data_IF_434491904225
#
_entry.id   IF_434491904225
#
_cell.length_a   1.000
_cell.length_b   1.000
_cell.length_c   1.000
_cell.angle_alpha   90.00
_cell.angle_beta   90.00
_cell.angle_gamma   90.00
#
_symmetry.space_group_name_H-M   'P 1'
#
loop_
_entity.id
_entity.type
_entity.pdbx_description
1 polymer ?
#
# COMPACT_ATOMS: atom_id res chain seq x y z
N UNK A 1 -17.25 14.55 4.31
CA UNK A 1 -18.24 14.61 3.50
C UNK A 1 -18.55 13.44 2.62
N UNK A 2 -17.74 12.55 2.78
CA UNK A 2 -18.11 11.22 1.75
C UNK A 2 -18.47 10.33 2.27
N UNK A 3 -19.30 10.14 3.50
CA UNK A 3 -19.95 9.34 4.37
C UNK A 3 -21.35 8.94 4.04
N UNK A 4 -21.84 10.62 2.85
CA UNK A 4 -22.48 10.35 2.52
C UNK A 4 -23.20 9.82 1.20
N UNK A 5 -21.75 9.56 0.26
CA UNK A 5 -22.48 8.76 -1.40
C UNK A 5 -22.52 7.25 -0.58
N UNK A 6 -23.49 7.20 -1.37
CA UNK A 6 -23.72 5.30 -1.16
C UNK A 6 -24.20 4.80 -2.57
N UNK A 7 -24.09 3.05 -2.58
CA UNK A 7 -24.16 2.46 -3.27
C UNK A 7 -25.38 2.78 -4.32
N UNK A 8 -26.91 3.51 -3.24
CA UNK A 8 -28.15 3.66 -3.57
C UNK A 8 -28.24 4.63 -5.08
N UNK A 9 -27.14 6.29 -4.42
CA UNK A 9 -26.70 7.51 -5.32
C UNK A 9 -26.21 6.94 -6.65
N UNK A 10 -25.13 5.89 -6.49
CA UNK A 10 -24.70 5.37 -7.87
C UNK A 10 -25.28 4.71 -8.75
N UNK A 11 -26.45 3.40 -8.00
CA UNK A 11 -27.49 3.02 -8.82
C UNK A 11 -28.14 3.72 -9.41
N UNK A 12 -28.70 5.10 -8.86
CA UNK A 12 -30.02 6.22 -9.32
C UNK A 12 -29.21 6.44 -10.99
N UNK A 13 -27.74 6.23 -10.89
CA UNK A 13 -27.75 7.42 -12.41
C UNK A 13 -28.00 6.31 -13.50
N UNK A 14 -28.86 5.38 -13.20
CA UNK A 14 -29.44 4.24 -14.59
C UNK A 14 -28.38 3.83 -15.34
N UNK A 15 -26.94 4.11 -15.29
CA UNK A 15 -26.09 3.68 -16.38
C UNK A 15 -25.62 1.62 -16.31
N UNK A 16 -25.46 1.24 -17.42
CA UNK A 16 -25.48 -0.08 -17.40
C UNK A 16 -24.13 -0.27 -17.32
N UNK A 17 -23.31 -0.03 -16.73
CA UNK A 17 -21.86 0.02 -16.41
C UNK A 17 -21.36 -0.31 -14.79
N UNK A 18 -21.03 -1.08 -14.71
CA UNK A 18 -19.81 -0.94 -12.68
C UNK A 18 -19.37 0.26 -13.02
N UNK A 19 -19.78 0.74 -11.50
CA UNK A 19 -19.20 1.92 -11.17
C UNK A 19 -18.27 2.28 -10.00
N UNK A 20 -17.03 2.52 -9.84
CA UNK A 20 -15.81 2.14 -8.50
C UNK A 20 -15.49 3.52 -8.59
N UNK A 21 -15.62 4.46 -7.49
CA UNK A 21 -14.87 5.65 -7.23
C UNK A 21 -14.18 5.04 -6.22
N UNK A 22 -12.53 5.51 -6.77
CA UNK A 22 -11.61 5.31 -5.61
C UNK A 22 -11.13 6.75 -4.78
N UNK A 23 -11.17 6.63 -3.76
CA UNK A 23 -10.49 7.61 -2.57
C UNK A 23 -8.89 8.29 -2.97
N UNK A 24 -8.55 9.38 -2.90
CA UNK A 24 -6.97 9.37 -3.52
C UNK A 24 -6.08 8.92 -3.08
N UNK A 25 -6.14 8.37 -1.38
CA UNK A 25 -5.22 7.82 -0.74
C UNK A 25 -5.58 5.96 -1.25
N UNK A 26 -6.59 5.75 -1.81
CA UNK A 26 -6.75 4.28 -2.58
C UNK A 26 -7.39 3.36 -1.77
N UNK A 27 -7.64 4.08 -0.03
CA UNK A 27 -7.91 3.14 1.02
C UNK A 27 -9.37 2.41 1.19
N UNK A 28 -10.16 3.38 0.41
CA UNK A 28 -11.79 3.78 0.31
C UNK A 28 -12.58 3.40 -1.13
N UNK A 29 -12.97 2.78 -1.82
CA UNK A 29 -13.92 2.84 -2.90
C UNK A 29 -15.36 3.13 -2.84
N UNK A 30 -15.86 3.56 -3.33
CA UNK A 30 -17.83 3.75 -3.45
C UNK A 30 -17.76 3.08 -4.39
N UNK A 31 -18.94 1.53 -4.89
CA UNK A 31 -19.14 0.95 -5.91
C UNK A 31 -20.85 1.05 -5.65
N UNK A 32 -21.03 0.97 -7.24
CA UNK A 32 -22.65 0.71 -7.59
C UNK A 32 -22.90 -0.86 -7.31
N UNK A 33 -24.43 -1.55 -7.43
CA UNK A 33 -24.60 -2.95 -7.42
C UNK A 33 -24.42 -3.70 -8.34
N UNK A 34 -24.28 -2.97 -9.70
CA UNK A 34 -23.01 -3.68 -11.01
C UNK A 34 -21.79 -3.92 -10.45
N UNK A 35 -20.89 -2.95 -10.10
CA UNK A 35 -19.93 -3.60 -9.49
C UNK A 35 -19.30 -4.44 -8.65
N UNK A 36 -20.20 -4.53 -7.40
CA UNK A 36 -20.42 -5.27 -6.67
C UNK A 36 -20.25 -6.72 -6.96
N UNK A 37 -21.56 -7.11 -8.10
CA UNK A 37 -22.06 -8.08 -8.06
C UNK A 37 -20.90 -8.42 -8.90
N UNK A 38 -20.36 -8.22 -9.72
CA UNK A 38 -19.52 -8.43 -10.60
C UNK A 38 -18.06 -8.93 -9.83
N UNK A 39 -17.88 -8.09 -8.84
CA UNK A 39 -16.80 -8.69 -7.94
C UNK A 39 -16.99 -10.11 -7.17
N UNK A 40 -17.62 -10.17 -7.42
CA UNK A 40 -18.98 -11.56 -6.62
C UNK A 40 -18.93 -11.32 -5.38
N UNK A 41 -19.30 -10.22 -4.95
CA UNK A 41 -19.14 -9.17 -3.60
C UNK A 41 -20.64 -9.40 -3.02
N UNK A 42 -21.77 -9.50 -2.22
CA UNK A 42 -22.83 -9.89 -1.82
C UNK A 42 -22.59 -9.91 -0.61
N UNK A 43 -23.78 -9.42 0.27
CA UNK A 43 -24.29 -9.43 1.90
C UNK A 43 -23.69 -10.42 2.91
N UNK A 44 -23.44 -11.97 2.27
CA UNK A 44 -23.20 -12.92 2.85
C UNK A 44 -21.27 -12.81 2.56
N UNK A 45 -20.49 -12.32 2.01
CA UNK A 45 -19.47 -11.92 1.76
C UNK A 45 -18.73 -11.74 3.41
N UNK A 46 -17.99 -12.81 3.62
CA UNK A 46 -17.43 -12.50 5.05
C UNK A 46 -16.42 -11.25 4.92
N UNK A 47 -16.38 -10.22 6.11
CA UNK A 47 -15.33 -9.51 6.55
C UNK A 47 -14.23 -9.92 6.22
N UNK A 48 -13.57 -9.10 5.46
CA UNK A 48 -12.11 -9.30 4.93
C UNK A 48 -11.17 -8.99 6.64
N UNK A 49 -10.10 -9.50 6.88
CA UNK A 49 -9.55 -8.84 8.20
C UNK A 49 -8.49 -8.36 7.43
N UNK A 50 -8.34 -7.04 8.67
CA UNK A 50 -7.99 -5.52 8.15
C UNK A 50 -8.49 -4.48 7.42
N UNK A 51 -9.77 -5.15 6.79
CA UNK A 51 -10.35 -4.34 5.79
C UNK A 51 -12.54 -4.43 6.31
N UNK A 52 -12.84 -3.82 5.83
CA UNK A 52 -14.44 -3.74 6.07
C UNK A 52 -15.04 -3.52 4.60
N UNK A 53 -16.35 -4.28 4.53
CA UNK A 53 -17.25 -4.26 3.74
C UNK A 53 -18.50 -3.75 4.16
N UNK A 54 -18.88 -2.30 3.67
CA UNK A 54 -20.15 -1.86 4.40
C UNK A 54 -21.05 -2.04 4.54
N UNK A 55 -21.92 -2.37 5.62
CA UNK A 55 -23.45 -3.18 5.44
C UNK A 55 -24.08 -2.31 6.34
N UNK A 56 -25.62 -2.22 5.62
CA UNK A 56 -26.25 -1.02 6.65
C UNK A 56 -27.30 -1.61 8.13
N UNK A 57 -27.86 -1.16 8.39
CA UNK A 57 -28.79 -1.54 9.25
C UNK A 57 -30.06 -2.73 9.01
N UNK A 58 -29.89 -2.93 7.66
CA UNK A 58 -30.93 -3.48 7.17
C UNK A 58 -30.57 -5.04 6.42
N UNK A 59 -29.08 -4.91 6.69
CA UNK A 59 -28.28 -6.36 6.29
C UNK A 59 -27.73 -5.70 4.61
N UNK A 60 -28.56 -5.24 4.02
CA UNK A 60 -27.68 -4.27 2.80
C UNK A 60 -26.42 -3.74 2.70
N UNK A 61 -25.61 -4.47 1.47
CA UNK A 61 -24.42 -3.65 0.93
C UNK A 61 -24.58 -1.98 0.91
N UNK A 62 -23.98 -1.26 1.58
CA UNK A 62 -23.80 0.02 1.35
C UNK A 62 -23.10 0.60 -0.31
N UNK A 63 -22.56 -0.25 -0.51
CA UNK A 63 -21.42 -0.18 -1.41
C UNK A 63 -20.15 0.78 -1.01
N UNK A 64 -19.59 0.93 0.16
CA UNK A 64 -18.41 1.39 0.78
C UNK A 64 -17.41 0.08 1.30
N UNK A 65 -16.36 0.29 0.93
CA UNK A 65 -15.45 -0.45 0.81
C UNK A 65 -13.94 0.10 0.87
N UNK A 66 -13.73 -0.88 2.17
CA UNK A 66 -12.12 0.19 2.92
C UNK A 66 -11.19 -0.70 3.04
N UNK A 67 -9.83 -0.36 2.57
CA UNK A 67 -8.88 -1.29 2.96
C UNK A 67 -8.75 -1.70 1.60
N UNK A 68 -7.71 -2.33 1.43
CA UNK A 68 -7.30 -3.16 -0.51
C UNK A 68 -7.89 -4.79 0.12
N UNK A 69 -8.44 -5.27 0.82
CA UNK A 69 -8.31 -6.68 0.73
C UNK A 69 -10.07 -6.71 0.25
N UNK A 70 -10.82 -5.15 0.34
CA UNK A 70 -12.13 -4.89 0.75
C UNK A 70 -12.54 -4.18 -0.66
N UNK A 71 -11.22 -3.61 -1.41
CA UNK A 71 -10.74 -2.74 -2.38
C UNK A 71 -11.13 -3.93 -3.81
N UNK A 72 -9.94 -4.18 -3.81
CA UNK A 72 -9.13 -4.75 -4.60
C UNK A 72 -9.95 -5.78 -5.73
N UNK A 73 -11.11 -6.46 -5.05
CA UNK A 73 -11.31 -7.33 -5.97
C UNK A 73 -12.76 -6.86 -6.87
N UNK A 74 -13.16 -5.41 -6.52
CA UNK A 74 -13.59 -4.11 -7.53
C UNK A 74 -12.54 -3.45 -7.98
N UNK A 75 -11.43 -3.20 -7.71
CA UNK A 75 -10.55 -2.34 -8.42
C UNK A 75 -9.86 -2.85 -9.32
N UNK A 76 -9.46 -3.73 -9.10
CA UNK A 76 -8.45 -4.93 -10.11
C UNK A 76 -9.22 -5.29 -11.14
N UNK A 77 -10.39 -4.93 -11.45
CA UNK A 77 -10.84 -5.19 -12.48
C UNK A 77 -10.40 -4.30 -14.26
N UNK A 78 -10.51 -3.27 -13.42
CA UNK A 78 -9.59 -2.70 -14.44
C UNK A 78 -8.49 -2.99 -15.11
N UNK A 79 -7.64 -4.02 -14.51
CA UNK A 79 -6.48 -4.69 -15.32
C UNK A 79 -7.11 -6.01 -15.96
N UNK A 80 -7.93 -5.77 -16.77
CA UNK A 80 -8.74 -6.69 -17.53
C UNK A 80 -9.35 -5.85 -19.21
N UNK A 81 -9.34 -4.87 -18.62
CA UNK A 81 -9.83 -4.19 -19.98
C UNK A 81 -8.99 -4.25 -21.33
N UNK A 82 -8.96 -4.43 -22.51
CA UNK A 82 -8.44 -4.43 -24.22
C UNK A 82 -7.35 -3.09 -24.11
N UNK A 83 -7.55 -2.12 -23.26
CA UNK A 83 -6.99 -1.08 -23.54
C UNK A 83 -5.37 -0.76 -22.75
N UNK A 84 -5.29 -1.69 -21.37
CA UNK A 84 -4.53 -1.74 -20.81
C UNK A 84 -2.98 -1.32 -20.83
N UNK A 85 -2.32 -2.12 -22.06
CA UNK A 85 -1.60 -1.65 -22.44
C UNK A 85 -1.38 -0.38 -23.08
N UNK A 86 -2.14 -0.12 -23.76
CA UNK A 86 -2.61 1.26 -24.34
C UNK A 86 -2.13 2.35 -22.94
N UNK A 87 -2.79 1.88 -22.47
CA UNK A 87 -2.47 3.04 -20.63
C UNK A 87 -1.43 2.93 -20.31
N UNK A 88 -0.94 1.78 -20.02
CA UNK A 88 0.25 1.72 -19.71
C UNK A 88 2.03 2.43 -20.20
N UNK A 89 1.38 2.61 -21.52
CA UNK A 89 2.48 3.00 -22.98
C UNK A 89 2.20 4.77 -22.58
N UNK A 90 1.18 5.20 -22.40
CA UNK A 90 0.57 6.52 -21.94
C UNK A 90 1.21 7.39 -20.67
N UNK A 91 0.96 5.94 -19.63
CA UNK A 91 1.94 6.33 -18.20
C UNK A 91 3.09 6.24 -18.49
N UNK A 92 3.99 5.36 -19.39
CA UNK A 92 5.63 5.70 -19.42
C UNK A 92 5.92 6.76 -19.72
N UNK A 93 5.30 7.17 -20.91
CA UNK A 93 5.36 8.66 -21.85
C UNK A 93 5.48 9.28 -20.75
N UNK A 94 4.38 9.72 -19.99
CA UNK A 94 3.92 10.50 -19.03
C UNK A 94 5.33 10.57 -17.75
N UNK A 95 5.53 9.55 -17.62
CA UNK A 95 6.91 9.09 -17.00
C UNK A 95 7.93 9.56 -17.21
N UNK A 96 8.25 9.35 -18.34
CA UNK A 96 9.09 9.60 -19.08
C UNK A 96 9.40 11.25 -19.43
N UNK A 97 8.23 12.15 -19.91
CA UNK A 97 8.01 13.64 -19.70
C UNK A 97 8.49 14.23 -18.27
N UNK A 98 8.14 13.80 -17.35
CA UNK A 98 8.88 14.07 -15.68
C UNK A 98 9.85 13.58 -15.60
N UNK A 99 10.19 12.82 -16.18
CA UNK A 99 11.81 11.93 -15.93
C UNK A 99 12.05 11.59 -15.16
N UNK A 100 11.15 10.89 -15.01
CA UNK A 100 10.81 9.86 -14.07
C UNK A 100 11.57 8.49 -14.74
N UNK A 101 12.59 7.32 -14.04
CA UNK A 101 13.21 6.65 -14.71
C UNK A 101 13.03 5.88 -14.18
N UNK A 102 12.69 5.14 -12.84
CA UNK A 102 12.66 4.32 -12.46
C UNK A 102 11.37 3.80 -11.58
N UNK A 103 10.65 3.08 -11.52
CA UNK A 103 9.12 2.52 -10.60
C UNK A 103 9.62 1.70 -9.92
N UNK A 104 8.90 1.79 -8.48
CA UNK A 104 8.67 0.26 -7.39
C UNK A 104 7.84 0.39 -7.78
N UNK A 105 7.07 -0.83 -8.18
CA UNK A 105 5.47 -1.50 -8.45
C UNK A 105 4.88 -2.42 -7.00
N UNK A 106 4.53 -2.12 -6.32
CA UNK A 106 4.03 -2.54 -5.39
C UNK A 106 2.56 -3.08 -5.44
N UNK A 107 2.63 -4.68 -5.11
CA UNK A 107 1.27 -5.63 -5.41
C UNK A 107 0.96 -5.82 -7.00
N UNK A 108 2.24 -5.91 -7.90
CA UNK A 108 1.71 -5.20 -9.72
C UNK A 108 0.99 -5.97 -10.04
N UNK A 109 0.03 -6.81 -9.63
CA UNK A 109 -1.08 -7.74 -10.37
C UNK A 109 -1.70 -7.59 -9.32
N UNK A 110 -2.17 -6.83 -8.55
CA UNK A 110 -3.46 -6.77 -7.75
C UNK A 110 -3.00 -8.16 -6.88
N UNK A 111 -3.99 -8.38 -6.00
CA UNK A 111 -3.94 -10.10 -5.01
C UNK A 111 -4.25 -11.21 -5.94
N UNK A 112 -4.68 -11.03 -7.41
CA UNK A 112 -5.50 -12.04 -7.80
C UNK A 112 -5.02 -11.99 -9.69
N UNK A 113 -3.60 -11.22 -10.03
CA UNK A 113 -4.15 -11.04 -11.67
C UNK A 113 -3.26 -10.83 -12.32
N UNK A 114 -2.41 -12.04 -12.86
CA UNK A 114 -1.14 -11.97 -14.01
C UNK A 114 -0.73 -11.33 -15.35
N UNK A 115 -2.31 -11.31 -15.52
CA UNK A 115 -2.02 -10.11 -16.80
C UNK A 115 -1.19 -9.00 -17.34
N UNK A 116 -1.27 -8.47 -16.37
CA UNK A 116 -0.19 -7.04 -16.00
C UNK A 116 1.15 -7.32 -16.13
N UNK A 117 1.91 -8.43 -15.79
CA UNK A 117 3.31 -8.45 -15.71
C UNK A 117 3.56 -8.68 -17.35
N UNK A 118 2.90 -9.26 -17.57
CA UNK A 118 2.64 -10.25 -18.91
C UNK A 118 2.76 -8.97 -20.55
N UNK A 119 1.91 -8.22 -20.19
CA UNK A 119 2.18 -7.28 -20.66
C UNK A 119 2.53 -6.01 -20.45
N UNK A 120 3.31 -5.99 -19.54
CA UNK A 120 4.89 -4.80 -19.00
C UNK A 120 6.03 -5.74 -19.45
N UNK A 121 6.20 -7.50 -19.55
CA UNK A 121 6.89 -7.57 -19.85
C UNK A 121 7.08 -7.77 -21.84
N UNK A 122 5.73 -7.86 -22.49
CA UNK A 122 5.44 -7.63 -23.77
C UNK A 122 6.24 -6.00 -23.97
N UNK A 123 5.67 -5.23 -22.98
CA UNK A 123 5.96 -3.41 -23.73
C UNK A 123 7.25 -3.28 -23.59
N UNK A 124 8.43 -4.72 -22.90
CA UNK A 124 9.94 -4.78 -22.61
C UNK A 124 10.67 -5.10 -23.90
N UNK A 125 9.67 -6.65 -24.02
CA UNK A 125 10.67 -6.82 -25.32
C UNK A 125 10.10 -6.30 -26.33
N UNK A 126 9.47 -5.33 -26.86
CA UNK A 126 8.98 -4.11 -27.73
C UNK A 126 9.96 -3.08 -27.31
N UNK A 127 11.10 -3.26 -26.74
CA UNK A 127 11.13 -1.92 -26.54
C UNK A 127 11.12 -0.67 -26.39
N UNK A 128 9.58 -1.03 -25.71
CA UNK A 128 8.62 0.53 -25.24
C UNK A 128 8.95 0.55 -23.94
N UNK A 129 9.64 -0.15 -22.88
CA UNK A 129 9.75 0.31 -21.46
C UNK A 129 10.48 1.15 -21.10
N UNK A 130 10.27 2.24 -21.10
CA UNK A 130 11.11 3.55 -20.77
C UNK A 130 11.48 3.30 -19.64
N UNK A 131 10.59 3.22 -18.38
CA UNK A 131 11.37 3.18 -16.70
C UNK A 131 11.90 1.37 -16.62
N UNK A 132 13.09 1.78 -15.50
CA UNK A 132 12.98 0.52 -14.98
C UNK A 132 11.93 0.57 -13.86
N UNK A 133 11.65 -0.95 -13.97
CA UNK A 133 10.51 -1.33 -13.22
C UNK A 133 10.90 -2.48 -12.17
N UNK A 134 11.17 -1.98 -10.79
CA UNK A 134 11.32 -3.22 -9.93
C UNK A 134 10.15 -2.96 -9.39
N UNK A 135 9.54 -4.36 -9.21
CA UNK A 135 8.49 -5.50 -8.71
C UNK A 135 8.86 -5.84 -7.41
N UNK A 136 7.55 -5.67 -5.98
CA UNK A 136 7.62 -6.09 -4.75
C UNK A 136 5.69 -6.45 -4.96
N UNK A 137 5.78 -8.06 -5.27
CA UNK A 137 4.67 -9.11 -4.75
C UNK A 137 4.80 -9.39 -3.35
N UNK A 138 3.34 -9.63 -3.03
CA UNK A 138 3.34 -9.91 -1.58
C UNK A 138 4.55 -11.06 -0.97
N UNK A 139 4.74 -10.51 0.36
CA UNK A 139 5.55 -10.92 1.06
C UNK A 139 4.99 -12.66 1.50
N UNK A 140 3.85 -12.49 1.51
CA UNK A 140 2.90 -13.83 2.15
C UNK A 140 3.18 -14.78 0.78
N UNK A 141 3.70 -14.48 -0.43
CA UNK A 141 3.63 -15.13 -1.73
C UNK A 141 5.28 -15.57 -1.98
N UNK A 142 6.36 -16.01 -1.28
CA UNK A 142 7.39 -16.30 -1.43
C UNK A 142 7.79 -17.14 -2.31
N UNK A 143 7.36 -18.01 -2.64
CA UNK A 143 7.54 -19.16 -3.36
C UNK A 143 7.17 -18.88 -5.13
N UNK A 144 6.01 -18.00 -5.05
CA UNK A 144 5.82 -17.28 -6.43
C UNK A 144 6.28 -15.94 -7.00
N UNK A 145 6.90 -15.15 -5.83
CA UNK A 145 7.84 -14.27 -6.09
C UNK A 145 9.49 -14.62 -6.31
N UNK A 146 9.79 -16.34 -6.05
CA UNK A 146 10.94 -16.68 -6.81
C UNK A 146 10.84 -17.34 -8.17
N UNK A 147 9.66 -17.76 -8.57
CA UNK A 147 9.00 -18.29 -9.86
C UNK A 147 9.25 -16.93 -10.69
N UNK A 148 8.28 -15.32 -10.37
CA UNK A 148 8.37 -13.91 -10.92
C UNK A 148 10.12 -13.96 -11.59
N UNK A 149 10.81 -14.08 -10.32
CA UNK A 149 12.10 -13.61 -10.38
C UNK A 149 12.95 -14.26 -11.38
N UNK A 150 12.94 -15.86 -11.60
CA UNK A 150 13.04 -16.12 -12.31
C UNK A 150 12.72 -15.47 -14.31
N UNK A 151 11.27 -15.25 -14.08
CA UNK A 151 11.01 -15.21 -15.55
C UNK A 151 11.09 -13.58 -15.64
N UNK A 152 11.24 -12.60 -14.84
CA UNK A 152 11.52 -11.33 -14.70
C UNK A 152 12.69 -10.46 -13.87
N UNK A 153 13.72 -10.66 -14.45
CA UNK A 153 15.13 -10.29 -13.88
C UNK A 153 16.05 -9.67 -14.98
N UNK A 154 15.52 -8.94 -15.85
CA UNK A 154 15.98 -7.93 -16.27
C UNK A 154 16.79 -6.35 -16.41
N UNK A 155 17.69 -6.11 -17.05
CA UNK A 155 18.37 -4.82 -16.57
C UNK A 155 16.97 -3.51 -16.19
N UNK A 156 15.61 -4.04 -17.10
CA UNK A 156 14.92 -2.93 -17.02
C UNK A 156 13.48 -3.60 -16.38
N UNK A 157 12.91 -4.75 -16.19
CA UNK A 157 12.28 -5.27 -15.68
C UNK A 157 12.76 -6.64 -14.65
N UNK A 158 12.47 -6.50 -13.08
CA UNK A 158 12.99 -7.33 -12.48
C UNK A 158 11.94 -7.31 -11.18
N UNK A 159 12.09 -8.58 -10.13
CA UNK A 159 11.60 -8.64 -9.12
C UNK A 159 12.61 -8.31 -8.34
N UNK A 160 12.48 -7.06 -6.87
CA UNK A 160 13.27 -7.00 -6.37
C UNK A 160 13.01 -6.69 -5.12
N UNK A 161 12.05 -7.46 -4.59
CA UNK A 161 11.95 -7.37 -3.04
C UNK A 161 10.10 -7.86 -2.96
N UNK A 162 9.82 -7.96 -2.13
CA UNK A 162 9.05 -7.94 -1.44
C UNK A 162 7.93 -7.30 -0.72
N UNK A 163 6.89 -6.63 -0.60
CA UNK A 163 5.94 -5.93 -0.04
C UNK A 163 4.81 -6.72 0.40
N UNK A 164 4.56 -6.10 2.43
CA UNK A 164 3.26 -6.27 3.00
C UNK A 164 2.86 -5.16 3.53
N UNK A 165 1.63 -5.08 3.84
CA UNK A 165 0.91 -4.15 4.42
C UNK A 165 0.93 -4.20 6.04
N UNK A 166 1.46 -3.68 7.07
CA UNK A 166 0.97 -3.86 8.73
C UNK A 166 0.06 -3.14 9.20
N UNK A 167 -0.66 -2.15 8.77
CA UNK A 167 -1.52 -1.35 8.97
C UNK A 167 -2.35 -0.55 7.80
N UNK A 168 -3.27 0.10 8.14
CA UNK A 168 -3.86 0.90 7.40
C UNK A 168 -3.31 2.06 7.67
N UNK A 169 -4.25 2.93 7.60
CA UNK A 169 -4.34 4.82 7.61
C UNK A 169 -5.23 5.47 8.58
N UNK A 170 -4.88 6.39 9.24
CA UNK A 170 -4.85 7.33 10.27
C UNK A 170 -6.83 7.76 10.18
N UNK A 171 -7.05 8.16 8.82
CA UNK A 171 -8.73 8.29 8.70
C UNK A 171 -9.51 7.64 9.05
N UNK A 172 -9.04 6.33 8.72
CA UNK A 172 -10.09 5.04 8.60
C UNK A 172 -9.99 4.64 10.20
N UNK A 173 -9.06 4.74 10.91
CA UNK A 173 -8.80 4.26 12.58
C UNK A 173 -8.16 2.99 12.22
N UNK A 174 -7.42 2.87 11.19
CA UNK A 174 -6.79 1.48 10.98
C UNK A 174 -5.41 1.56 10.74
N UNK A 175 -4.65 2.66 10.90
CA UNK A 175 -3.05 2.79 11.44
C UNK A 175 -3.10 1.81 12.77
N UNK A 176 -2.04 1.92 12.82
CA UNK A 176 -1.61 1.11 14.35
C UNK A 176 -0.70 2.04 14.92
N UNK A 177 -1.22 2.51 16.12
CA UNK A 177 -0.99 3.62 16.90
C UNK A 177 -0.25 2.51 18.57
N UNK A 178 0.17 3.52 19.53
CA UNK A 178 0.51 2.82 20.67
C UNK A 178 -0.35 3.75 21.78
N UNK A 179 -1.20 4.87 21.14
CA UNK A 179 -1.78 5.53 21.84
C UNK A 179 -2.93 5.76 21.04
N UNK A 180 -4.48 5.90 21.96
CA UNK A 180 -5.69 5.78 21.18
C UNK A 180 -5.56 6.97 20.46
N UNK A 181 -6.43 6.72 19.54
CA UNK A 181 -7.21 7.91 18.66
C UNK A 181 -7.78 8.97 19.46
N UNK A 182 -7.71 10.21 19.42
CA UNK A 182 -8.54 11.07 19.84
C UNK A 182 -10.11 11.04 20.13
N UNK A 183 -10.51 11.20 18.61
CA UNK A 183 -11.50 10.62 18.39
C UNK A 183 -12.14 9.61 18.82
N UNK A 184 -11.61 8.64 19.03
CA UNK A 184 -11.78 6.72 19.15
C UNK A 184 -11.06 6.64 20.02
N UNK A 185 -11.28 7.15 21.57
CA UNK A 185 -10.56 6.81 22.96
C UNK A 185 -10.43 4.86 23.16
N UNK A 186 -11.13 4.35 22.57
CA UNK A 186 -11.01 2.84 23.10
C UNK A 186 -10.34 2.25 21.46
N UNK A 187 -9.84 2.78 20.96
CA UNK A 187 -9.24 2.37 19.56
C UNK A 187 -8.12 2.45 19.25
N UNK A 188 -6.88 1.35 18.98
CA UNK A 188 -5.66 1.94 18.29
C UNK A 188 -5.60 1.35 17.07
N UNK A 189 -6.42 1.12 16.18
CA UNK A 189 -5.83 0.31 14.96
C UNK A 189 -5.48 -0.90 15.64
N UNK A 190 -5.43 -1.91 14.22
CA UNK A 190 -4.92 -3.19 14.50
C UNK A 190 -3.80 -3.55 13.48
N UNK A 191 -3.02 -4.29 13.92
CA UNK A 191 -1.96 -4.80 12.60
C UNK A 191 -2.46 -6.13 11.61
N UNK A 192 -2.37 -6.39 10.73
CA UNK A 192 -2.79 -7.38 9.93
C UNK A 192 -2.21 -8.74 10.29
N UNK A 193 -1.44 -8.82 11.05
CA UNK A 193 -0.46 -9.68 11.36
C UNK A 193 0.24 -9.76 12.94
N UNK A 194 0.36 -10.53 13.63
CA UNK A 194 1.02 -10.84 14.54
C UNK A 194 2.93 -10.45 14.53
N UNK A 195 2.90 -9.97 15.46
CA UNK A 195 4.50 -9.22 15.59
C UNK A 195 5.20 -11.01 15.26
N UNK A 196 5.13 -11.84 15.58
CA UNK A 196 5.32 -13.39 15.39
C UNK A 196 5.66 -13.65 13.83
N UNK A 197 4.27 -13.63 13.14
CA UNK A 197 4.10 -13.49 11.86
C UNK A 197 4.91 -13.25 11.50
N UNK A 198 5.41 -11.37 11.97
CA UNK A 198 5.46 -10.62 10.62
C UNK A 198 7.35 -10.95 10.61
N UNK A 199 7.58 -11.38 11.89
CA UNK A 199 9.18 -12.16 12.07
C UNK A 199 9.90 -13.07 11.50
N UNK A 200 8.70 -14.32 10.99
CA UNK A 200 8.35 -15.20 10.60
C UNK A 200 8.49 -14.87 8.87
N UNK A 201 7.95 -14.28 8.45
CA UNK A 201 8.00 -14.19 6.59
C UNK A 201 8.57 -12.75 6.64
N UNK A 202 9.51 -12.21 7.65
CA UNK A 202 10.41 -11.38 7.22
C UNK A 202 11.99 -12.06 6.79
N UNK A 203 12.09 -13.39 7.79
CA UNK A 203 13.49 -13.85 8.16
C UNK A 203 13.46 -14.69 6.94
N UNK A 204 11.88 -15.25 6.64
CA UNK A 204 12.00 -15.96 5.12
C UNK A 204 12.07 -15.33 4.20
N UNK A 205 11.50 -14.29 3.76
CA UNK A 205 12.44 -13.44 2.93
C UNK A 205 13.94 -13.37 2.77
N UNK A 206 14.34 -12.35 3.64
CA UNK A 206 15.61 -12.86 4.11
C UNK A 206 16.53 -13.78 3.67
N UNK A 207 16.41 -15.02 4.28
CA UNK A 207 17.24 -16.58 4.02
C UNK A 207 16.90 -16.37 2.39
N UNK A 208 15.94 -15.95 1.72
CA UNK A 208 16.05 -15.94 -0.12
C UNK A 208 16.79 -15.00 -0.49
N UNK A 209 17.34 -14.13 -0.08
CA UNK A 209 17.71 -12.69 -0.47
C UNK A 209 16.73 -11.84 -1.30
N UNK A 210 15.48 -11.81 -0.70
CA UNK A 210 14.58 -10.79 -0.94
C UNK A 210 14.53 -9.34 0.41
N UNK A 211 14.71 -7.94 -0.37
CA UNK A 211 14.69 -7.36 0.12
C UNK A 211 13.13 -6.54 0.58
N UNK A 212 12.43 -6.45 1.76
CA UNK A 212 11.06 -6.34 2.08
C UNK A 212 10.94 -5.01 2.60
N UNK A 213 9.67 -4.77 1.31
CA UNK A 213 9.02 -3.28 1.98
C UNK A 213 8.04 -3.30 2.68
N UNK A 214 8.02 -2.81 4.03
CA UNK A 214 7.17 -3.05 5.04
C UNK A 214 6.01 -1.49 4.80
N UNK A 215 4.73 -1.31 4.89
CA UNK A 215 4.07 -0.54 5.06
C UNK A 215 3.48 0.00 6.28
N UNK A 216 4.14 1.09 7.23
CA UNK A 216 3.61 1.43 8.29
C UNK A 216 3.58 2.65 8.42
N UNK A 217 2.01 3.08 8.96
CA UNK A 217 1.81 4.53 9.11
C UNK A 217 1.91 4.85 10.58
N UNK A 218 0.96 4.10 11.10
CA UNK A 218 1.01 4.12 12.75
C UNK A 218 2.32 3.61 13.50
N UNK A 219 2.92 4.29 14.44
CA UNK A 219 3.56 4.70 15.42
C UNK A 219 3.85 2.95 16.24
N UNK A 220 3.11 2.18 16.22
CA UNK A 220 3.48 0.62 16.54
C UNK A 220 3.65 -0.39 15.39
N UNK A 221 2.95 0.11 14.48
CA UNK A 221 3.28 -0.45 13.22
C UNK A 221 4.39 -0.41 12.72
N UNK A 222 5.36 0.44 12.50
CA UNK A 222 6.57 0.89 12.06
C UNK A 222 7.79 0.77 13.41
N UNK A 223 7.10 0.49 14.40
CA UNK A 223 8.11 -0.11 15.62
C UNK A 223 8.10 -1.84 15.47
N UNK A 224 7.14 -2.35 14.85
CA UNK A 224 6.87 -3.57 14.52
C UNK A 224 7.74 -3.88 13.36
N UNK A 225 7.70 -3.58 12.37
CA UNK A 225 8.54 -3.60 11.25
C UNK A 225 10.02 -3.48 11.35
N UNK A 226 10.40 -2.66 12.33
CA UNK A 226 11.68 -2.51 12.73
C UNK A 226 12.30 -3.84 13.38
N UNK A 227 11.59 -4.65 14.98
CA UNK A 227 11.22 -4.99 14.96
C UNK A 227 11.72 -6.39 14.88
N UNK A 228 10.91 -6.60 13.10
CA UNK A 228 10.94 -7.97 12.35
C UNK A 228 12.23 -7.70 11.63
N UNK A 229 12.56 -6.93 11.33
CA UNK A 229 13.89 -6.57 10.34
C UNK A 229 15.24 -7.17 11.12
N UNK A 230 15.48 -6.58 12.39
CA UNK A 230 16.60 -6.40 13.31
C UNK A 230 15.95 -7.96 14.26
N UNK A 231 15.37 -8.75 13.92
CA UNK A 231 14.82 -10.39 14.48
C UNK A 231 15.57 -11.18 13.15
N UNK A 232 15.16 -10.74 11.68
CA UNK A 232 16.05 -11.12 11.06
C UNK A 232 17.34 -10.86 10.64
N UNK A 233 18.23 -10.01 10.95
CA UNK A 233 19.62 -9.71 10.89
C UNK A 233 20.10 -10.26 12.62
N UNK A 234 19.28 -10.75 13.57
CA UNK A 234 19.78 -11.41 14.37
C UNK A 234 19.86 -12.57 14.15
N UNK A 235 18.86 -13.60 13.53
CA UNK A 235 18.97 -14.73 12.89
C UNK A 235 19.60 -15.06 11.90
N UNK A 236 19.31 -14.61 11.22
CA UNK A 236 20.13 -14.87 9.34
C UNK A 236 21.55 -14.36 9.35
N UNK A 237 21.83 -13.29 10.10
CA UNK A 237 23.21 -12.40 9.81
C UNK A 237 22.69 -11.25 9.29
N UNK A 238 23.73 -10.00 9.23
CA UNK A 238 23.25 -9.00 8.06
C UNK A 238 23.60 -9.27 6.94
N UNK A 239 22.56 -9.08 6.45
CA UNK A 239 22.51 -9.14 4.51
C UNK A 239 22.71 -7.71 4.09
N UNK A 240 23.43 -7.61 3.14
CA UNK A 240 23.18 -6.22 2.23
C UNK A 240 21.79 -5.80 0.94
N UNK A 241 20.69 -6.18 1.91
CA UNK A 241 19.58 -5.94 1.04
C UNK A 241 19.13 -4.22 1.81
N UNK A 242 17.91 -3.92 0.79
CA UNK A 242 17.99 -2.78 0.94
C UNK A 242 16.08 -2.83 1.10
N UNK A 243 15.77 -3.12 2.70
CA UNK A 243 14.62 -3.36 3.40
C UNK A 243 14.24 -1.82 3.68
N UNK A 244 13.03 -1.38 3.73
CA UNK A 244 12.58 -0.14 3.89
C UNK A 244 10.98 -0.02 4.61
N UNK A 245 10.47 0.64 5.35
CA UNK A 245 9.21 1.31 5.90
C UNK A 245 8.63 2.36 4.93
N UNK A 246 7.89 1.90 4.73
CA UNK A 246 6.72 2.86 3.26
C UNK A 246 5.78 3.91 4.50
N UNK A 247 5.85 5.26 4.25
CA UNK A 247 4.75 6.16 4.51
C UNK A 247 5.09 6.37 6.02
N UNK A 248 5.50 6.16 6.82
CA UNK A 248 6.25 6.43 8.37
C UNK A 248 5.46 7.53 8.74
N UNK A 249 4.42 7.87 8.84
CA UNK A 249 3.53 9.21 8.91
C UNK A 249 3.68 9.56 10.26
N UNK A 250 3.53 8.82 11.59
CA UNK A 250 3.39 9.12 13.22
C UNK A 250 4.43 8.32 13.29
N UNK A 251 5.82 8.70 13.56
CA UNK A 251 6.62 7.87 13.96
C UNK A 251 7.85 8.18 15.02
N UNK A 252 8.02 7.19 16.23
CA UNK A 252 8.38 7.76 17.69
C UNK A 252 9.90 7.92 16.86
N UNK A 253 10.78 8.83 18.15
CA UNK A 253 12.01 9.52 18.17
C UNK A 253 12.62 8.23 18.23
N UNK A 254 12.78 7.58 19.20
CA UNK A 254 13.68 6.54 19.13
C UNK A 254 13.63 5.05 18.01
N UNK A 255 12.36 5.04 17.23
CA UNK A 255 12.50 4.19 15.75
C UNK A 255 13.17 4.93 14.76
N UNK A 256 13.39 6.04 14.89
CA UNK A 256 13.87 7.28 14.06
C UNK A 256 15.63 6.64 13.76
N UNK A 257 15.99 6.61 15.11
CA UNK A 257 17.56 5.86 14.97
C UNK A 257 17.93 4.84 14.95
N UNK A 258 17.06 3.55 15.30
CA UNK A 258 16.75 2.80 14.75
C UNK A 258 17.14 2.26 13.37
N UNK A 259 15.96 2.90 12.41
CA UNK A 259 16.00 2.99 11.05
C UNK A 259 17.87 3.14 10.97
N UNK A 260 18.66 4.06 11.05
CA UNK A 260 19.80 4.14 10.68
C UNK A 260 20.51 2.86 11.31
N UNK A 261 20.49 2.78 12.12
CA UNK A 261 21.31 1.36 13.07
C UNK A 261 21.03 -0.07 12.30
N UNK A 262 19.72 -0.05 11.64
CA UNK A 262 19.38 -1.46 10.72
C UNK A 262 19.40 -0.99 9.22
N UNK A 263 20.38 0.07 8.71
CA UNK A 263 20.15 0.33 7.25
C UNK A 263 18.85 0.21 6.56
N UNK A 264 17.93 0.61 7.02
CA UNK A 264 15.93 0.37 6.55
C UNK A 264 16.26 1.98 6.21
N UNK A 265 15.62 1.83 5.05
CA UNK A 265 14.92 3.01 4.54
C UNK A 265 14.00 3.57 4.70
N UNK A 266 14.13 4.94 4.97
CA UNK A 266 12.74 5.97 5.37
C UNK A 266 12.22 6.17 3.89
N UNK A 267 10.98 5.16 3.27
CA UNK A 267 10.53 5.66 2.14
C UNK A 267 9.02 6.38 2.33
N UNK A 268 9.26 7.69 2.30
CA UNK A 268 8.43 8.82 2.45
C UNK A 268 7.45 9.44 1.50
N UNK A 269 6.44 10.28 1.40
CA UNK A 269 5.21 10.44 0.45
C UNK A 269 4.99 11.43 0.93
N UNK A 270 5.57 13.04 0.13
CA UNK A 270 5.55 14.40 0.82
C UNK A 270 4.56 15.07 0.42
N UNK A 271 3.97 14.72 -0.48
CA UNK A 271 2.16 15.05 -1.41
C UNK A 271 1.47 14.88 0.26
N UNK A 272 1.77 14.06 1.04
CA UNK A 272 0.21 13.12 1.94
C UNK A 272 0.74 14.13 3.38
N UNK A 273 2.25 14.90 3.49
CA UNK A 273 1.93 16.43 4.19
C UNK A 273 0.37 17.29 3.98
N UNK A 274 0.59 17.75 3.20
CA UNK A 274 -0.01 19.06 1.98
C UNK A 274 -1.67 18.69 2.62
N UNK A 275 -1.92 17.26 2.16
CA UNK A 275 -3.42 16.94 2.54
C UNK A 275 -3.84 16.68 3.70
N UNK A 276 -3.02 15.93 4.42
CA UNK A 276 -3.53 15.44 5.65
C UNK A 276 -2.98 16.69 6.82
N UNK A 277 -2.52 17.37 6.88
CA UNK A 277 -1.91 19.16 7.78
C UNK A 277 -2.57 19.79 7.46
N UNK A 278 -2.22 19.93 5.74
CA UNK A 278 -3.26 21.22 5.49
C UNK A 278 -4.32 21.21 5.42
N UNK A 279 -4.99 20.60 5.72
CA UNK A 279 -6.48 20.20 5.57
C UNK A 279 -7.39 20.57 7.58
N UNK A 280 -6.30 19.97 8.33
CA UNK A 280 -6.47 19.83 9.54
C UNK A 280 -7.24 18.51 9.69
N UNK A 281 -6.57 17.84 8.98
CA UNK A 281 -7.90 16.06 8.88
C UNK A 281 -7.58 15.56 10.06
N UNK A 282 -6.15 15.32 10.28
CA UNK A 282 -5.12 14.79 11.10
C UNK A 282 -5.03 14.94 12.28
N UNK A 283 -5.69 16.35 12.66
CA UNK A 283 -5.85 16.75 14.32
C UNK A 283 -6.94 16.95 14.66
N UNK A 284 -8.34 16.33 14.00
CA UNK A 284 -9.56 15.22 14.45
C UNK A 284 -9.04 14.10 14.72
N UNK A 285 -8.02 13.29 14.50
CA UNK A 285 -8.02 11.84 14.60
C UNK A 285 -6.84 11.73 15.59
N UNK A 286 -5.78 12.44 15.87
CA UNK A 286 -4.46 12.21 16.68
C UNK A 286 -4.09 13.19 17.61
N UNK A 287 -5.01 14.85 17.41
CA UNK A 287 -4.62 15.88 18.17
C UNK A 287 -3.13 16.79 17.93
N UNK A 288 -3.14 17.57 18.59
CA UNK A 288 -1.97 18.80 17.55
C UNK A 288 -0.56 18.29 18.00
N UNK A 289 -0.51 17.70 19.38
CA UNK A 289 0.92 17.24 19.98
C UNK A 289 1.34 15.99 18.95
N UNK A 290 0.36 14.96 18.29
CA UNK A 290 1.36 14.10 17.87
C UNK A 290 1.08 14.54 16.25
N UNK A 291 0.57 15.62 15.84
CA UNK A 291 0.39 15.83 14.39
C UNK A 291 1.43 16.48 14.39
N UNK A 292 2.06 17.44 15.33
CA UNK A 292 2.97 18.09 15.37
C UNK A 292 4.73 17.47 15.03
N UNK A 293 4.27 16.13 15.46
CA UNK A 293 5.23 15.30 15.35
C UNK A 293 5.50 14.50 14.47
N UNK A 294 4.45 14.77 13.09
CA UNK A 294 4.23 13.69 12.49
C UNK A 294 5.05 14.13 10.95
N UNK A 295 5.16 13.29 9.96
CA UNK A 295 6.71 13.11 9.08
C UNK A 295 7.83 14.14 9.49
N UNK A 296 8.65 13.36 10.36
CA UNK A 296 9.76 14.08 10.60
C UNK A 296 10.87 13.99 10.08
N UNK A 297 11.06 14.53 8.40
CA UNK A 297 11.88 13.99 7.69
C UNK A 297 13.45 14.99 7.70
N UNK A 298 13.27 16.05 8.61
CA UNK A 298 14.55 16.72 8.70
C UNK A 298 15.21 15.71 9.91
N UNK A 299 14.38 15.17 11.16
CA UNK A 299 15.30 13.88 12.31
C UNK A 299 15.75 12.72 11.36
N UNK A 300 14.92 12.16 10.78
CA UNK A 300 15.27 11.10 10.11
C UNK A 300 16.32 11.19 9.19
N UNK A 301 16.80 12.49 8.33
CA UNK A 301 17.80 12.63 7.74
C UNK A 301 19.38 13.19 8.83
N UNK A 302 18.84 13.76 10.20
CA UNK A 302 19.73 13.79 10.71
C UNK A 302 20.21 12.71 11.46
N UNK A 303 19.30 11.37 11.77
CA UNK A 303 19.91 10.81 12.36
C UNK A 303 20.90 9.54 11.29
N UNK A 304 20.67 10.16 10.20
CA UNK A 304 21.86 9.63 9.41
C UNK A 304 20.93 8.03 8.84
N UNK A 305 19.72 8.27 8.72
CA UNK A 305 18.87 7.02 8.33
C UNK A 305 18.41 7.56 6.76
N UNK A 306 18.52 6.49 5.78
CA UNK A 306 18.49 6.89 4.51
C UNK A 306 16.96 7.28 4.09
N UNK A 307 16.73 8.87 4.04
CA UNK A 307 14.75 9.02 3.19
C UNK A 307 15.08 8.87 1.64
N UNK A 308 14.16 8.41 1.35
CA UNK A 308 13.43 8.18 0.07
C UNK A 308 12.27 8.18 -0.60
N UNK A 309 12.39 9.35 -1.36
CA UNK A 309 10.84 9.96 -1.92
C UNK A 309 10.10 9.32 -2.87
N UNK A 310 9.08 9.16 -2.48
CA UNK A 310 8.26 8.18 -3.49
C UNK A 310 6.87 9.33 -3.93
N UNK A 311 5.76 9.76 -4.81
CA UNK A 311 5.00 10.24 -5.07
C UNK A 311 3.48 9.22 -4.69
N UNK A 312 3.60 8.14 -5.04
CA UNK A 312 2.51 6.91 -4.55
C UNK A 312 1.20 7.29 -5.20
N UNK A 313 1.60 6.94 -6.71
CA UNK A 313 0.52 7.21 -7.55
C UNK A 313 0.13 5.91 -8.50
N UNK A 314 -1.36 6.12 -8.80
CA UNK A 314 -1.78 5.72 -9.67
C UNK A 314 -1.98 6.66 -10.84
N UNK A 315 -1.45 6.85 -11.83
CA UNK A 315 -1.87 7.66 -12.90
C UNK A 315 -3.49 6.69 -13.44
N UNK A 316 -4.83 7.18 -13.13
CA UNK A 316 -5.80 6.79 -13.84
C UNK A 316 -6.17 7.88 -14.54
N UNK A 317 -5.89 7.57 -16.04
CA UNK A 317 -6.57 9.00 -17.08
C UNK A 317 -7.99 8.39 -17.00
#
# INVERSE_FOLDING_TARGET
>A
MLQSLQRKTLDALNLDRPICLSSFDLHSAWCNGAALEKAGITRNTPQPVGASIGIDENGELTGILKEPAATSPVTDMVLNVPTLKSSLLKCLANFRRLGITAIADVYPSGLTNKNILDIIHEIETENNLTSRVSLFPDLKEIDNAKKLKELYNSKKLRVAGLKLIIDGVVESHTAYLSEPYKDAPTCCGKPSLTQEELNNYVLAAEREGFAVKLHGIGDKAITMALDAYENAQKVAGVHKLHHSVEHIETVKAKDIARMAGLNVLACVQPQHVSGAIGSGAYNVYLGDERVAAAWPFREVLDSGAKLVFRTFRQYIH
#
